data_IF_724146837897
#
_entry.id   IF_724146837897
#
_cell.length_a   1.000
_cell.length_b   1.000
_cell.length_c   1.000
_cell.angle_alpha   90.00
_cell.angle_beta   90.00
_cell.angle_gamma   90.00
#
_symmetry.space_group_name_H-M   'P 1'
#
loop_
_entity.id
_entity.type
_entity.pdbx_description
1 polymer ?
#
# COMPACT_ATOMS: atom_id res chain seq x y z
N UNK A 1 -26.32 -8.35 -9.53
CA UNK A 1 -26.02 -6.73 -9.56
C UNK A 1 -24.82 -6.41 -10.07
N UNK A 2 -23.95 -6.10 -11.16
CA UNK A 2 -22.79 -5.88 -11.50
C UNK A 2 -22.51 -4.17 -11.60
N UNK A 3 -21.76 -3.48 -10.66
CA UNK A 3 -21.04 -1.96 -10.84
C UNK A 3 -19.91 -1.56 -11.19
N UNK A 4 -20.01 -1.26 -12.45
CA UNK A 4 -18.97 -0.22 -13.22
C UNK A 4 -18.01 1.00 -12.61
N UNK A 5 -17.12 1.17 -12.05
CA UNK A 5 -16.70 2.25 -11.99
C UNK A 5 -15.46 2.86 -12.57
N UNK A 6 -15.64 4.14 -12.99
CA UNK A 6 -14.91 4.28 -14.64
C UNK A 6 -13.53 5.40 -13.08
N UNK A 7 -12.13 5.38 -13.53
CA UNK A 7 -10.79 5.32 -12.63
C UNK A 7 -11.03 7.24 -12.62
N UNK A 8 -11.29 7.61 -14.04
CA UNK A 8 -11.08 9.03 -14.84
C UNK A 8 -11.95 9.86 -13.95
N UNK A 9 -13.17 8.93 -13.43
CA UNK A 9 -14.50 9.90 -13.37
C UNK A 9 -14.79 10.18 -11.93
N UNK A 10 -13.87 9.19 -11.54
CA UNK A 10 -13.93 9.18 -9.60
C UNK A 10 -13.07 10.29 -8.78
N UNK A 11 -13.08 10.92 -7.55
CA UNK A 11 -12.04 11.00 -6.29
C UNK A 11 -10.90 10.19 -5.72
N UNK A 12 -10.09 10.85 -6.20
CA UNK A 12 -9.24 9.95 -6.02
C UNK A 12 -8.52 9.42 -4.72
N UNK A 13 -9.60 9.94 -3.54
CA UNK A 13 -9.43 9.15 -1.83
C UNK A 13 -10.44 7.95 -2.41
N UNK A 14 -11.62 8.30 -3.07
CA UNK A 14 -12.82 7.02 -3.17
C UNK A 14 -11.96 6.02 -4.09
N UNK A 15 -11.45 6.36 -5.11
CA UNK A 15 -10.93 5.41 -5.69
C UNK A 15 -9.47 4.71 -4.86
N UNK A 16 -9.22 5.29 -4.13
CA UNK A 16 -7.53 4.72 -2.80
C UNK A 16 -8.45 3.96 -2.12
N UNK A 17 -9.62 4.14 -1.45
CA UNK A 17 -10.46 3.22 -0.67
C UNK A 17 -10.79 2.35 -1.43
N UNK A 18 -11.46 2.24 -2.75
CA UNK A 18 -11.96 1.27 -2.93
C UNK A 18 -11.20 0.15 -3.44
N UNK A 19 -9.96 0.22 -4.11
CA UNK A 19 -8.40 -0.76 -4.40
C UNK A 19 -8.12 -1.12 -3.15
N UNK A 20 -8.22 -0.53 -1.86
CA UNK A 20 -7.92 -1.15 -0.80
C UNK A 20 -8.70 -1.68 -0.20
N UNK A 21 -10.25 -1.96 -0.39
CA UNK A 21 -11.23 -2.37 0.20
C UNK A 21 -11.42 -4.09 -0.02
N UNK A 22 -10.94 -3.79 -1.93
CA UNK A 22 -11.14 -5.37 -2.58
C UNK A 22 -10.35 -6.17 -2.95
N UNK A 23 -8.56 -5.44 -2.72
CA UNK A 23 -7.82 -6.62 -2.86
C UNK A 23 -7.15 -7.12 -1.83
N UNK A 24 -7.88 -8.23 -1.48
CA UNK A 24 -7.28 -9.12 0.17
C UNK A 24 -7.34 -10.34 -0.29
N UNK A 25 -6.64 -10.97 0.68
CA UNK A 25 -5.91 -10.26 1.34
C UNK A 25 -4.28 -9.54 1.15
N UNK A 26 -3.82 -9.36 1.97
CA UNK A 26 -2.63 -8.23 1.56
C UNK A 26 -1.17 -8.63 2.40
N UNK A 27 -0.03 -9.17 1.83
CA UNK A 27 0.98 -9.81 3.03
C UNK A 27 1.66 -7.95 3.46
N UNK A 28 1.96 -8.04 4.53
CA UNK A 28 2.98 -6.98 5.31
C UNK A 28 4.39 -7.28 5.57
N UNK A 29 4.62 -6.46 4.62
CA UNK A 29 6.32 -6.34 4.93
C UNK A 29 6.41 -5.42 6.42
N UNK A 30 7.55 -5.30 7.15
CA UNK A 30 8.11 -4.91 7.74
C UNK A 30 9.72 -4.32 7.01
N UNK A 31 9.75 -3.09 7.06
CA UNK A 31 10.58 -2.20 6.63
C UNK A 31 11.39 -1.46 7.36
N UNK A 32 12.61 -2.24 7.50
CA UNK A 32 13.55 -1.27 8.42
C UNK A 32 14.77 -0.45 7.64
N UNK A 33 14.72 0.78 8.46
CA UNK A 33 15.82 1.74 7.56
C UNK A 33 16.59 2.81 8.63
N UNK A 34 18.15 2.91 8.75
CA UNK A 34 18.68 3.39 9.81
C UNK A 34 19.26 5.17 8.90
N UNK A 35 18.74 6.21 9.51
CA UNK A 35 19.44 8.03 9.16
C UNK A 35 20.69 7.45 9.21
N UNK A 36 21.03 8.50 7.85
CA UNK A 36 22.38 8.42 7.35
C UNK A 36 23.31 8.83 8.83
N UNK A 37 22.97 9.55 9.67
CA UNK A 37 24.20 9.88 10.93
C UNK A 37 23.98 9.01 11.96
N UNK A 38 22.88 7.78 11.99
CA UNK A 38 22.97 6.51 12.77
C UNK A 38 22.50 7.37 14.27
N UNK A 39 21.37 8.06 14.38
CA UNK A 39 21.36 8.76 15.21
C UNK A 39 19.82 7.91 15.90
N UNK A 40 19.24 7.49 14.64
CA UNK A 40 17.61 7.08 14.42
C UNK A 40 17.26 5.96 13.54
N UNK A 41 16.71 4.49 14.20
CA UNK A 41 16.61 3.41 13.25
C UNK A 41 14.53 3.57 13.26
N UNK A 42 14.25 3.55 12.13
CA UNK A 42 12.86 3.52 12.09
C UNK A 42 12.40 1.70 11.48
N UNK A 43 11.39 1.19 11.78
CA UNK A 43 10.60 -0.09 11.17
C UNK A 43 9.41 0.60 10.99
N UNK A 44 8.80 0.52 9.86
CA UNK A 44 7.30 1.03 9.24
C UNK A 44 6.89 -0.81 8.87
N UNK A 45 5.62 -0.42 9.00
CA UNK A 45 4.48 -1.36 8.12
C UNK A 45 4.19 -1.39 7.16
N UNK A 46 4.69 -1.74 5.54
CA UNK A 46 4.39 -1.41 4.52
C UNK A 46 3.53 -2.64 3.57
N UNK A 47 2.28 -2.30 2.76
CA UNK A 47 1.66 -3.12 2.18
C UNK A 47 1.51 -2.64 0.42
N UNK A 48 2.31 -3.36 0.21
CA UNK A 48 2.48 -2.96 -1.64
C UNK A 48 2.09 -4.28 -2.31
N UNK A 49 1.52 -4.96 -2.93
CA UNK A 49 2.06 -6.32 -4.10
C UNK A 49 2.62 -6.11 -5.26
N UNK A 50 3.45 -7.40 -5.10
CA UNK A 50 4.65 -7.61 -6.18
C UNK A 50 5.83 -8.11 -5.91
N UNK A 51 5.99 -9.25 -6.16
CA UNK A 51 7.62 -9.81 -5.40
C UNK A 51 8.31 -9.44 -6.01
N UNK A 52 9.54 -8.79 -5.40
CA UNK A 52 11.22 -9.65 -5.37
C UNK A 52 11.48 -9.38 -3.87
N UNK A 53 11.18 -10.11 -2.79
CA UNK A 53 12.30 -9.71 -1.57
C UNK A 53 13.19 -11.22 -2.14
N UNK A 54 14.57 -10.07 -2.45
CA UNK A 54 15.73 -11.02 -2.49
C UNK A 54 16.51 -10.85 -1.53
#
# INVERSE_FOLDING_TARGET
MRIDFDPEQMDRRAFYKLLTSVVVPRPIAWVSTTSRDHCCDNLSPATFGGQRYR
#
